data_IF_696457352669
#
_entry.id   IF_696457352669
#
_cell.length_a   1.000
_cell.length_b   1.000
_cell.length_c   1.000
_cell.angle_alpha   90.00
_cell.angle_beta   90.00
_cell.angle_gamma   90.00
#
_symmetry.space_group_name_H-M   'P 1'
#
loop_
_entity.id
_entity.type
_entity.pdbx_description
1 polymer ?
#
# COMPACT_ATOMS: atom_id res chain seq x y z
N UNK A 1 51.94 17.02 -27.51
CA UNK A 1 50.58 17.67 -28.38
C UNK A 1 49.68 16.28 -27.32
N UNK A 2 49.77 15.96 -26.33
CA UNK A 2 49.38 15.43 -25.19
C UNK A 2 47.87 16.36 -24.74
N UNK A 3 47.33 15.19 -25.12
CA UNK A 3 45.35 15.32 -25.28
C UNK A 3 45.29 14.86 -23.62
N UNK A 4 45.50 15.15 -22.66
CA UNK A 4 44.79 15.11 -21.27
C UNK A 4 43.25 15.06 -21.53
N UNK A 5 43.03 13.65 -20.67
CA UNK A 5 41.52 13.32 -20.62
C UNK A 5 41.22 13.32 -19.19
N UNK A 6 40.68 14.49 -18.93
CA UNK A 6 40.45 14.50 -17.62
C UNK A 6 38.60 14.57 -17.92
N UNK A 7 38.34 13.02 -16.48
CA UNK A 7 37.14 12.62 -16.70
C UNK A 7 36.73 12.97 -15.29
N UNK A 8 35.51 13.34 -15.42
CA UNK A 8 34.78 14.03 -14.34
C UNK A 8 34.03 12.75 -13.35
N UNK A 9 35.33 12.62 -12.13
CA UNK A 9 34.68 12.09 -11.09
C UNK A 9 33.21 12.85 -10.61
N UNK A 10 32.05 11.57 -10.76
CA UNK A 10 30.89 12.06 -10.20
C UNK A 10 31.12 11.08 -8.57
N UNK A 11 31.05 11.79 -7.88
CA UNK A 11 31.21 11.59 -6.37
C UNK A 11 29.86 11.66 -6.05
N UNK A 12 29.02 10.99 -5.67
CA UNK A 12 27.44 10.76 -4.72
C UNK A 12 27.50 11.54 -3.69
N UNK A 13 26.76 12.33 -3.20
CA UNK A 13 26.66 13.01 -1.83
C UNK A 13 25.87 12.25 -0.63
N UNK A 14 27.06 11.54 -0.02
CA UNK A 14 26.86 11.12 1.48
C UNK A 14 25.94 11.41 2.11
N UNK A 15 24.13 11.31 2.05
CA UNK A 15 23.12 11.68 2.64
C UNK A 15 23.39 10.96 3.55
N UNK A 16 24.03 11.47 5.06
CA UNK A 16 23.89 10.69 6.58
C UNK A 16 22.51 11.21 7.04
N UNK A 17 21.74 10.21 7.18
CA UNK A 17 20.21 10.53 7.00
C UNK A 17 20.62 9.61 9.08
N UNK A 18 20.69 11.07 9.87
CA UNK A 18 20.75 10.49 11.12
C UNK A 18 18.79 10.45 11.89
N UNK A 19 18.93 8.75 11.84
CA UNK A 19 17.70 7.91 12.38
C UNK A 19 18.44 8.07 13.50
N UNK A 20 17.04 8.98 14.61
CA UNK A 20 16.84 8.84 16.04
C UNK A 20 15.78 7.97 16.19
N UNK A 21 16.77 6.85 16.48
CA UNK A 21 15.84 5.40 17.44
C UNK A 21 15.22 5.79 18.42
N UNK A 22 14.16 6.48 18.48
CA UNK A 22 14.01 6.41 19.51
C UNK A 22 12.55 5.42 20.00
N UNK A 23 13.67 4.07 21.02
CA UNK A 23 12.94 3.00 20.90
C UNK A 23 12.05 2.63 21.79
N UNK A 24 10.45 3.15 21.41
CA UNK A 24 9.29 2.82 21.97
C UNK A 24 8.79 1.35 21.60
N UNK A 25 8.76 0.68 22.69
CA UNK A 25 8.51 -0.94 22.28
C UNK A 25 6.63 -0.82 22.24
N UNK A 26 6.99 -0.91 20.90
CA UNK A 26 5.39 -1.45 20.95
C UNK A 26 5.66 -2.77 20.88
N UNK A 27 4.57 -3.01 22.14
CA UNK A 27 3.88 -4.43 22.40
C UNK A 27 3.44 -5.14 21.21
N UNK A 28 3.53 -6.37 20.93
CA UNK A 28 2.94 -7.17 19.67
C UNK A 28 1.69 -7.22 20.18
N UNK A 29 0.86 -6.55 19.25
CA UNK A 29 -0.54 -6.94 18.73
C UNK A 29 -1.00 -8.29 18.61
N UNK A 30 -1.24 -9.30 19.53
CA UNK A 30 -2.41 -10.29 19.72
C UNK A 30 -3.22 -9.95 18.77
N UNK A 31 -2.56 -11.08 17.65
CA UNK A 31 -3.53 -11.24 16.92
C UNK A 31 -4.40 -12.39 17.39
N UNK A 32 -5.61 -11.88 17.89
CA UNK A 32 -6.75 -12.42 18.25
C UNK A 32 -7.25 -13.06 17.31
N UNK A 33 -6.76 -14.62 16.80
CA UNK A 33 -7.21 -15.37 15.73
C UNK A 33 -8.82 -15.52 16.24
N UNK A 34 -9.74 -15.17 16.00
CA UNK A 34 -11.42 -14.76 16.21
C UNK A 34 -11.84 -16.82 15.72
N UNK A 35 -11.78 -17.60 16.88
CA UNK A 35 -12.18 -18.76 16.72
C UNK A 35 -13.60 -18.49 16.64
N UNK A 36 -14.22 -18.03 15.98
CA UNK A 36 -16.15 -18.15 15.26
C UNK A 36 -16.43 -19.74 14.92
N UNK A 37 -15.37 -20.59 15.91
CA UNK A 37 -16.58 -21.74 16.24
C UNK A 37 -16.92 -21.28 16.98
N UNK A 38 -18.20 -20.93 16.88
CA UNK A 38 -19.70 -21.54 17.49
C UNK A 38 -20.23 -22.48 17.17
N UNK A 39 -19.39 -23.54 17.36
CA UNK A 39 -20.05 -24.64 17.71
C UNK A 39 -21.27 -24.98 18.43
N UNK A 40 -22.48 -24.94 18.20
CA UNK A 40 -23.79 -25.22 18.68
C UNK A 40 -23.71 -26.09 19.33
N UNK A 41 -24.13 -25.79 21.01
CA UNK A 41 -23.86 -26.42 21.51
C UNK A 41 -25.58 -27.53 21.13
N UNK A 42 -24.85 -28.70 20.79
CA UNK A 42 -25.73 -29.91 20.80
C UNK A 42 -25.58 -30.29 22.11
N UNK A 43 -26.67 -29.64 23.35
CA UNK A 43 -26.86 -30.23 24.28
C UNK A 43 -26.79 -31.95 24.19
N UNK A 44 -26.17 -32.53 24.93
CA UNK A 44 -26.22 -33.78 24.68
C UNK A 44 -26.96 -34.18 25.80
N UNK A 45 -28.31 -34.77 25.00
CA UNK A 45 -29.25 -35.45 24.97
C UNK A 45 -29.18 -36.09 26.57
N UNK A 46 -29.42 -35.79 27.78
CA UNK A 46 -29.26 -36.32 29.01
C UNK A 46 -30.68 -37.71 28.75
N UNK A 47 -30.73 -38.60 27.93
CA UNK A 47 -31.38 -39.54 28.07
C UNK A 47 -30.47 -40.17 29.67
N UNK A 48 -30.83 -40.03 30.29
CA UNK A 48 -30.66 -41.05 31.87
C UNK A 48 -31.01 -42.36 32.06
N UNK A 49 -30.07 -42.88 30.73
CA UNK A 49 -29.69 -44.56 31.17
C UNK A 49 -28.71 -44.45 31.88
N UNK A 50 -29.55 -45.11 33.08
CA UNK A 50 -28.72 -45.59 34.18
C UNK A 50 -27.68 -47.26 33.49
N UNK A 51 -26.98 -46.84 33.31
CA UNK A 51 -25.36 -47.38 32.68
C UNK A 51 -24.72 -48.35 34.03
N UNK A 52 -25.34 -49.47 34.03
CA UNK A 52 -24.90 -50.21 35.24
C UNK A 52 -23.61 -50.11 35.57
N UNK A 53 -22.85 -49.76 36.43
CA UNK A 53 -21.49 -49.72 36.84
C UNK A 53 -21.30 -51.04 36.98
N UNK A 54 -20.17 -50.68 35.72
CA UNK A 54 -18.96 -52.30 35.05
C UNK A 54 -18.11 -52.39 36.59
N UNK A 55 -18.51 -54.34 36.53
CA UNK A 55 -17.41 -54.28 37.35
C UNK A 55 -15.64 -53.83 36.81
N UNK A 56 -15.00 -53.05 37.59
CA UNK A 56 -13.56 -53.11 37.31
C UNK A 56 -12.57 -54.30 36.11
N UNK A 57 -13.61 -55.15 36.51
CA UNK A 57 -13.26 -56.95 36.26
C UNK A 57 -13.64 -56.94 34.60
N UNK A 58 -14.14 -56.39 34.62
CA UNK A 58 -15.37 -56.43 33.40
C UNK A 58 -14.59 -55.44 32.09
N UNK A 59 -14.23 -54.18 32.54
CA UNK A 59 -13.53 -52.94 31.95
C UNK A 59 -12.11 -53.52 31.45
N UNK A 60 -11.41 -54.13 32.72
CA UNK A 60 -9.54 -54.47 32.35
C UNK A 60 -10.15 -55.98 30.99
N UNK A 61 -11.19 -56.80 31.54
CA UNK A 61 -11.15 -57.78 30.40
C UNK A 61 -11.62 -57.32 28.86
N UNK A 62 -11.72 -56.26 28.96
CA UNK A 62 -12.26 -56.02 27.03
C UNK A 62 -10.93 -55.75 26.50
N UNK A 63 -10.77 -56.10 25.20
CA UNK A 63 -9.30 -56.24 24.86
C UNK A 63 -9.22 -55.17 23.70
N UNK A 64 -8.50 -54.34 24.19
CA UNK A 64 -8.06 -53.02 23.47
C UNK A 64 -7.97 -53.21 21.77
N UNK A 65 -8.30 -52.82 21.22
CA UNK A 65 -8.62 -52.95 19.85
C UNK A 65 -7.00 -52.66 19.17
N UNK A 66 -6.16 -53.62 19.11
CA UNK A 66 -5.27 -53.61 18.51
C UNK A 66 -4.91 -51.89 17.95
N UNK A 67 -3.71 -51.40 18.67
CA UNK A 67 -2.93 -50.42 17.85
C UNK A 67 -2.58 -50.27 16.54
N UNK A 68 -2.70 -49.75 15.22
CA UNK A 68 -2.01 -49.61 14.28
C UNK A 68 -1.16 -48.39 14.32
N UNK A 69 -0.17 -48.54 14.67
CA UNK A 69 1.13 -47.52 14.49
C UNK A 69 0.83 -46.51 13.05
N UNK A 70 1.08 -47.36 11.79
CA UNK A 70 0.80 -46.28 10.75
C UNK A 70 -0.51 -45.83 10.27
N UNK A 71 -1.56 -46.54 10.48
CA UNK A 71 -2.45 -45.95 10.26
C UNK A 71 -2.86 -44.49 11.45
N UNK A 72 -2.93 -45.20 12.27
CA UNK A 72 -3.38 -44.13 13.79
C UNK A 72 -2.62 -43.50 13.99
N UNK A 73 -1.25 -42.86 13.70
CA UNK A 73 -0.06 -42.12 14.34
C UNK A 73 0.70 -41.61 12.89
N UNK A 74 1.03 -42.83 11.82
CA UNK A 74 2.33 -41.99 11.00
C UNK A 74 1.13 -41.18 10.10
N UNK A 75 0.38 -41.69 9.58
CA UNK A 75 -0.57 -41.61 8.23
C UNK A 75 -1.33 -40.05 8.63
N UNK A 76 -2.34 -39.75 9.70
CA UNK A 76 -2.28 -38.18 9.45
C UNK A 76 -1.33 -37.02 9.46
N UNK A 77 -0.28 -37.68 10.08
CA UNK A 77 0.76 -36.29 10.13
C UNK A 77 1.29 -36.26 9.04
N UNK A 78 1.55 -37.23 7.60
CA UNK A 78 1.77 -37.48 6.39
C UNK A 78 0.86 -36.34 5.51
N UNK A 79 -0.54 -37.23 5.96
CA UNK A 79 -1.16 -35.65 5.16
C UNK A 79 -1.18 -34.63 5.52
N UNK A 80 -1.36 -34.20 6.74
CA UNK A 80 -0.97 -32.61 7.40
C UNK A 80 0.23 -32.40 6.86
N UNK A 81 1.85 -33.04 6.41
CA UNK A 81 2.80 -32.21 5.42
C UNK A 81 2.23 -31.86 3.91
N UNK A 82 1.81 -32.71 3.71
CA UNK A 82 0.89 -32.71 2.70
C UNK A 82 0.05 -31.46 2.60
N UNK A 83 -0.71 -31.26 3.16
CA UNK A 83 -1.65 -30.23 3.28
C UNK A 83 -1.10 -28.77 3.34
N UNK A 84 -0.06 -28.95 4.35
CA UNK A 84 0.90 -27.51 4.45
C UNK A 84 1.88 -27.09 3.18
N UNK A 85 2.20 -28.17 2.68
CA UNK A 85 2.85 -27.71 1.22
C UNK A 85 1.98 -26.60 0.39
N UNK A 86 0.79 -27.73 -0.04
CA UNK A 86 -0.18 -26.96 -0.48
C UNK A 86 -0.50 -25.74 0.17
N UNK A 87 -0.56 -26.01 0.75
CA UNK A 87 -1.15 -24.44 1.25
C UNK A 87 0.02 -22.91 1.04
N UNK A 88 1.19 -23.41 1.65
CA UNK A 88 2.12 -22.92 1.21
C UNK A 88 2.14 -22.51 -0.35
N UNK A 89 2.93 -23.26 -1.27
CA UNK A 89 2.30 -22.99 -2.83
C UNK A 89 1.70 -21.91 -3.14
N UNK A 90 0.11 -22.28 -2.36
CA UNK A 90 -0.89 -21.78 -3.10
C UNK A 90 -0.90 -20.07 -2.05
N UNK A 91 -0.20 -20.22 -0.93
CA UNK A 91 0.03 -18.83 -0.46
C UNK A 91 1.07 -18.19 -1.10
N UNK A 92 2.34 -18.52 -1.41
CA UNK A 92 3.36 -18.11 -2.78
C UNK A 92 2.53 -17.45 -3.95
N UNK A 93 1.88 -18.14 -4.63
CA UNK A 93 1.02 -17.98 -6.07
C UNK A 93 0.08 -16.24 -5.39
N UNK A 94 -0.71 -16.48 -4.84
CA UNK A 94 -1.00 -15.44 -3.96
C UNK A 94 -0.46 -14.34 -3.70
N UNK A 95 0.74 -14.37 -3.02
CA UNK A 95 1.30 -13.43 -3.28
C UNK A 95 2.34 -12.89 -3.78
N UNK A 96 2.62 -13.45 -5.21
CA UNK A 96 3.52 -13.20 -6.29
C UNK A 96 2.48 -12.78 -6.85
N UNK A 97 1.06 -12.86 -6.63
CA UNK A 97 0.27 -12.28 -7.93
C UNK A 97 -0.15 -10.94 -7.26
N UNK A 98 -0.16 -10.85 -5.85
CA UNK A 98 -0.07 -9.62 -4.99
C UNK A 98 0.98 -8.46 -5.33
N UNK A 99 1.92 -8.53 -6.04
CA UNK A 99 3.10 -8.14 -6.02
C UNK A 99 3.13 -7.67 -7.41
N UNK A 100 2.77 -8.89 -8.36
CA UNK A 100 2.67 -8.24 -9.50
C UNK A 100 1.45 -7.15 -9.24
N UNK A 101 0.33 -7.24 -9.61
CA UNK A 101 -0.19 -5.94 -9.57
C UNK A 101 -0.04 -4.91 -8.78
N UNK A 102 0.17 -4.63 -7.86
CA UNK A 102 1.24 -3.53 -7.05
C UNK A 102 2.05 -3.48 -7.80
N UNK A 103 2.89 -4.03 -8.86
CA UNK A 103 4.27 -3.40 -9.57
C UNK A 103 3.09 -2.80 -9.94
N UNK A 104 2.66 -3.35 -11.05
CA UNK A 104 1.71 -2.89 -12.07
C UNK A 104 1.09 -1.33 -12.06
N UNK A 105 0.36 -1.24 -11.12
CA UNK A 105 -0.37 -0.26 -10.27
C UNK A 105 0.29 0.82 -9.86
N UNK A 106 1.67 0.37 -9.58
CA UNK A 106 2.71 1.27 -9.00
C UNK A 106 3.82 2.03 -10.06
N UNK A 107 3.64 2.04 -11.68
CA UNK A 107 3.92 2.42 -12.64
C UNK A 107 3.31 2.75 -13.58
N UNK A 108 1.76 2.46 -13.31
CA UNK A 108 0.82 2.94 -14.01
C UNK A 108 0.91 4.18 -13.71
N UNK A 109 0.15 4.19 -12.17
CA UNK A 109 -0.43 5.95 -11.98
C UNK A 109 0.61 7.16 -12.42
N UNK A 110 2.00 6.91 -11.89
CA UNK A 110 2.54 8.11 -11.88
C UNK A 110 2.40 8.67 -13.77
N UNK A 111 2.50 7.65 -14.63
CA UNK A 111 2.78 8.27 -16.00
C UNK A 111 1.31 8.69 -16.44
N UNK A 112 -0.02 7.81 -15.88
CA UNK A 112 -1.35 8.64 -16.09
C UNK A 112 -1.55 9.92 -15.02
N UNK A 113 -0.78 10.19 -13.97
CA UNK A 113 -0.79 11.61 -13.64
C UNK A 113 0.13 12.65 -14.18
N UNK A 114 1.17 12.05 -14.57
CA UNK A 114 2.15 12.85 -15.44
C UNK A 114 1.17 13.40 -16.99
N UNK A 115 0.94 12.84 -17.60
CA UNK A 115 0.01 12.99 -18.68
C UNK A 115 -1.33 13.93 -18.58
N UNK A 116 -1.79 13.48 -17.30
CA UNK A 116 -3.31 14.26 -17.21
C UNK A 116 -2.24 16.38 -16.58
N UNK A 117 -1.33 16.00 -15.92
CA UNK A 117 -0.68 17.22 -15.68
C UNK A 117 -0.16 17.79 -16.47
N UNK A 118 0.35 17.19 -17.64
CA UNK A 118 1.00 17.86 -19.03
C UNK A 118 -0.50 18.34 -19.65
N UNK A 119 -1.38 17.98 -19.83
CA UNK A 119 -2.57 18.14 -20.25
C UNK A 119 -2.82 19.37 -20.16
N UNK A 120 -2.88 19.45 -18.45
CA UNK A 120 -3.78 20.83 -17.58
C UNK A 120 -2.28 22.25 -18.18
N UNK A 121 -1.15 21.40 -17.64
CA UNK A 121 -0.10 22.64 -18.14
C UNK A 121 -0.09 23.34 -19.85
N UNK A 122 -0.54 22.33 -20.87
CA UNK A 122 -0.38 22.56 -22.08
C UNK A 122 -1.55 23.78 -21.87
N UNK A 123 -2.88 23.53 -21.73
CA UNK A 123 -4.32 24.27 -21.93
C UNK A 123 -3.97 25.53 -21.10
N UNK A 124 -3.10 25.28 -19.92
CA UNK A 124 -2.42 26.80 -19.19
C UNK A 124 -1.91 27.70 -20.12
N UNK A 125 -1.01 26.82 -20.83
CA UNK A 125 -0.02 27.82 -22.21
C UNK A 125 -1.01 28.35 -22.95
N UNK A 126 -1.77 27.24 -24.14
CA UNK A 126 -2.53 27.74 -25.02
C UNK A 126 -3.42 28.91 -24.43
N UNK A 127 -4.07 29.44 -23.25
CA UNK A 127 -4.99 30.26 -22.74
C UNK A 127 -4.22 31.43 -22.49
N UNK A 128 -2.88 31.09 -21.66
CA UNK A 128 -2.17 32.62 -21.83
C UNK A 128 -1.59 33.30 -23.20
N UNK A 129 -1.23 32.56 -23.90
CA UNK A 129 -0.71 32.63 -25.46
C UNK A 129 -1.84 33.43 -26.06
N UNK A 130 -3.35 33.14 -25.91
CA UNK A 130 -4.43 33.81 -26.55
C UNK A 130 -4.28 35.17 -25.73
N UNK A 131 -4.51 35.06 -24.45
CA UNK A 131 -4.52 36.37 -24.17
C UNK A 131 -3.59 37.46 -24.57
N UNK A 132 -2.07 36.77 -24.44
CA UNK A 132 -1.27 37.74 -25.03
C UNK A 132 -1.11 38.07 -26.37
N UNK A 133 -1.83 37.09 -27.24
CA UNK A 133 -2.08 37.74 -28.52
C UNK A 133 -3.24 38.74 -28.81
N UNK A 134 -4.33 39.05 -27.59
CA UNK A 134 -5.26 39.97 -27.53
C UNK A 134 -4.84 41.29 -27.14
N UNK A 135 -3.75 41.59 -26.25
CA UNK A 135 -3.21 42.52 -25.68
C UNK A 135 -1.98 42.73 -26.57
N UNK A 136 -1.49 42.05 -27.65
CA UNK A 136 -0.74 42.65 -28.56
C UNK A 136 -1.01 43.11 -29.92
N UNK A 137 -2.54 43.23 -30.34
CA UNK A 137 -2.94 43.35 -31.44
C UNK A 137 -2.88 45.11 -30.94
N UNK A 138 -2.23 45.89 -31.66
CA UNK A 138 -2.15 47.74 -32.00
C UNK A 138 -3.79 47.68 -31.73
N UNK A 139 -4.45 48.30 -31.02
CA UNK A 139 -5.71 48.68 -30.94
C UNK A 139 -5.31 50.16 -32.57
N UNK A 140 -6.12 49.97 -33.04
CA UNK A 140 -5.63 51.14 -34.03
C UNK A 140 -5.91 52.07 -33.51
N UNK A 141 -5.74 53.15 -32.79
CA UNK A 141 -5.38 54.15 -32.17
C UNK A 141 -5.41 55.46 -32.78
N UNK A 142 -6.25 55.31 -34.74
CA UNK A 142 -6.17 56.40 -35.27
C UNK A 142 -7.51 57.27 -34.39
N UNK A 143 -6.56 58.54 -34.21
CA UNK A 143 -7.67 59.22 -33.69
C UNK A 143 -8.43 59.69 -32.20
N UNK A 144 -7.07 59.72 -31.36
CA UNK A 144 -7.32 60.03 -29.85
C UNK A 144 -6.24 61.54 -29.90
N UNK A 145 -6.36 62.41 -29.55
CA UNK A 145 -5.58 63.45 -29.58
C UNK A 145 -5.29 63.72 -27.90
N UNK A 146 -4.14 63.30 -27.98
CA UNK A 146 -2.94 63.56 -27.13
C UNK A 146 -3.25 65.02 -26.17
N UNK A 147 -3.64 64.40 -24.82
CA UNK A 147 -4.28 65.84 -24.16
C UNK A 147 -2.28 66.47 -23.40
N UNK A 148 -1.93 67.48 -24.43
CA UNK A 148 -0.22 67.73 -23.74
C UNK A 148 -0.93 68.50 -22.19
N UNK A 149 -0.06 67.32 -21.53
CA UNK A 149 1.04 68.49 -20.54
C UNK A 149 0.12 68.93 -18.95
N UNK A 150 -0.63 68.82 -18.24
CA UNK A 150 0.35 69.05 -16.50
C UNK A 150 -0.21 68.24 -15.52
N UNK A 151 0.49 68.00 -14.64
CA UNK A 151 0.50 68.17 -13.18
C UNK A 151 -0.07 66.56 -12.74
N UNK A 152 0.39 65.62 -11.81
CA UNK A 152 0.88 65.72 -10.48
C UNK A 152 1.60 64.32 -10.22
N UNK A 153 2.26 64.07 -9.41
CA UNK A 153 3.31 63.07 -8.69
C UNK A 153 1.85 62.80 -7.32
N UNK A 154 1.65 61.60 -7.43
CA UNK A 154 1.31 60.81 -6.45
C UNK A 154 1.16 59.23 -6.20
N UNK A 155 2.73 58.81 -5.80
CA UNK A 155 3.35 57.74 -5.66
C UNK A 155 1.98 56.94 -4.91
N UNK A 156 1.42 56.29 -4.86
CA UNK A 156 0.17 54.88 -4.57
C UNK A 156 1.09 53.91 -4.10
N UNK A 157 1.71 53.59 -2.55
CA UNK A 157 1.81 52.48 -2.14
C UNK A 157 0.90 51.66 -1.96
N UNK A 158 0.71 50.17 -2.97
CA UNK A 158 -0.26 49.59 -2.27
C UNK A 158 0.51 48.34 -1.40
N UNK A 159 0.69 48.19 -0.71
CA UNK A 159 0.99 46.97 -0.07
C UNK A 159 -0.45 46.29 0.31
N UNK A 160 0.05 45.18 -0.44
CA UNK A 160 -0.59 43.85 -0.41
C UNK A 160 -0.20 42.57 0.44
N UNK A 161 -0.78 42.56 1.67
CA UNK A 161 -0.73 41.97 2.79
C UNK A 161 -1.32 40.68 2.12
N UNK A 162 -0.73 39.13 1.52
CA UNK A 162 -1.21 38.22 1.34
C UNK A 162 -0.81 37.01 2.94
N UNK A 163 -2.06 36.28 2.79
CA UNK A 163 -2.22 35.60 4.18
C UNK A 163 -2.62 34.32 3.39
#
# INVERSE_FOLDING_TARGET
>A
MDMDLESPSSSPPKTTRKSSESGTTSSPSRVSLGSNNSVEAETPSTSTEIVPKRAVSEVIADIFAPFDRKTDLIDPFQEEVARDEQVKEKLNEMLLDLLLECHAWSEARPKYQMEVLSEILEKEVASVLEIEQEQGKPQNISSFPCPSSANTSAFVLFTRTRR
#
